data_IF_195145063896
#
_entry.id   IF_195145063896
#
_cell.length_a   1.000
_cell.length_b   1.000
_cell.length_c   1.000
_cell.angle_alpha   90.00
_cell.angle_beta   90.00
_cell.angle_gamma   90.00
#
_symmetry.space_group_name_H-M   'P 1'
#
loop_
_entity.id
_entity.type
_entity.pdbx_description
1 polymer ?
#
# COMPACT_ATOMS: atom_id res chain seq x y z
N UNK A 1 -1.05 14.49 19.09
CA UNK A 1 -1.48 12.99 18.26
C UNK A 1 -0.73 13.24 16.92
N UNK A 2 0.25 12.27 16.51
CA UNK A 2 0.77 12.42 15.74
C UNK A 2 0.09 12.46 14.14
N UNK A 3 -0.02 13.74 13.27
CA UNK A 3 -0.78 13.49 12.46
C UNK A 3 -0.50 12.82 11.28
N UNK A 4 -1.23 11.82 11.13
CA UNK A 4 -1.27 10.91 9.81
C UNK A 4 -2.01 11.41 8.76
N UNK A 5 -1.71 11.56 7.56
CA UNK A 5 -2.67 11.80 6.79
C UNK A 5 -2.56 10.42 5.46
N UNK A 6 -3.95 10.12 5.27
CA UNK A 6 -4.18 9.15 4.51
C UNK A 6 -4.53 10.15 2.78
N UNK A 7 -3.73 9.52 1.69
CA UNK A 7 -3.56 10.26 0.19
C UNK A 7 -4.09 9.03 -0.79
N UNK A 8 -4.96 9.48 -1.61
CA UNK A 8 -5.02 8.71 -2.45
C UNK A 8 -4.38 8.90 -3.79
N UNK A 9 -3.19 7.90 -4.04
CA UNK A 9 -2.12 7.94 -5.08
C UNK A 9 -2.42 8.30 -6.02
N UNK A 10 -1.81 9.03 -6.84
CA UNK A 10 -2.28 9.81 -8.30
C UNK A 10 -0.95 10.01 -9.26
N UNK A 11 -0.07 10.15 -8.74
CA UNK A 11 1.36 10.42 -9.45
C UNK A 11 1.93 9.66 -9.74
N UNK A 12 2.94 8.94 -10.42
CA UNK A 12 4.04 8.02 -10.71
C UNK A 12 5.24 8.42 -9.58
N UNK A 13 5.70 9.15 -9.06
CA UNK A 13 5.80 10.03 -7.57
C UNK A 13 5.72 9.12 -6.42
N UNK A 14 4.30 9.21 -6.16
CA UNK A 14 3.56 8.83 -5.20
C UNK A 14 3.64 7.18 -4.94
N UNK A 15 3.12 6.98 -6.16
CA UNK A 15 2.97 4.94 -6.62
C UNK A 15 4.46 4.60 -6.59
N UNK A 16 5.78 5.05 -6.82
CA UNK A 16 7.18 4.57 -6.56
C UNK A 16 7.31 4.71 -4.98
N UNK A 17 6.73 5.51 -4.29
CA UNK A 17 6.33 5.71 -2.45
C UNK A 17 6.02 4.46 -2.02
N UNK A 18 4.77 4.01 -2.34
CA UNK A 18 4.27 2.72 -2.01
C UNK A 18 5.35 1.75 -2.52
N UNK A 19 5.46 1.14 -3.68
CA UNK A 19 7.05 0.05 -3.74
C UNK A 19 8.41 0.35 -3.25
N UNK A 20 9.04 1.36 -2.70
CA UNK A 20 9.55 1.69 -1.74
C UNK A 20 9.25 1.17 -0.29
N UNK A 21 8.27 1.34 0.16
CA UNK A 21 7.33 0.86 1.30
C UNK A 21 7.35 -0.70 1.59
N UNK A 22 6.99 -1.02 0.31
CA UNK A 22 6.41 -2.86 0.11
C UNK A 22 7.72 -3.29 0.15
N UNK A 23 8.67 -3.21 -0.48
CA UNK A 23 10.04 -3.15 -0.46
C UNK A 23 10.54 -3.53 0.57
N UNK A 24 10.46 -2.49 1.39
CA UNK A 24 11.12 -2.67 2.69
C UNK A 24 10.56 -3.82 3.41
N UNK A 25 9.28 -3.61 3.76
CA UNK A 25 8.51 -4.79 4.20
C UNK A 25 8.91 -6.58 3.61
N UNK A 26 8.15 -6.38 2.55
CA UNK A 26 8.09 -7.64 1.83
C UNK A 26 9.25 -8.35 1.59
N UNK A 27 10.21 -7.49 0.91
CA UNK A 27 11.38 -8.01 0.19
C UNK A 27 12.62 -8.02 1.45
N UNK A 28 12.64 -6.62 1.88
CA UNK A 28 13.95 -6.72 3.08
C UNK A 28 13.66 -7.20 4.32
N UNK A 29 12.21 -6.96 4.99
CA UNK A 29 12.01 -7.46 6.58
C UNK A 29 12.22 -8.86 6.25
N UNK A 30 10.38 -8.84 5.04
CA UNK A 30 10.15 -10.69 5.39
C UNK A 30 10.90 -11.66 4.29
N UNK A 31 11.59 -11.15 3.56
CA UNK A 31 12.89 -11.82 3.21
C UNK A 31 11.39 -12.38 1.37
N UNK A 32 10.76 -11.89 1.34
CA UNK A 32 10.21 -12.15 -0.38
C UNK A 32 11.19 -11.89 -1.38
N UNK A 33 10.87 -13.05 -2.35
CA UNK A 33 11.50 -12.56 -4.07
C UNK A 33 11.43 -11.47 -3.77
N UNK A 34 12.38 -9.97 -4.38
CA UNK A 34 11.86 -9.08 -5.49
C UNK A 34 11.06 -9.07 -6.61
N UNK A 35 11.14 -10.44 -7.09
CA UNK A 35 10.47 -11.11 -8.51
C UNK A 35 8.91 -10.84 -7.88
N UNK A 36 8.38 -11.44 -7.21
CA UNK A 36 7.52 -11.60 -6.58
C UNK A 36 6.75 -10.32 -6.13
N UNK A 37 7.52 -9.07 -5.75
CA UNK A 37 6.43 -8.19 -5.40
C UNK A 37 5.57 -7.11 -6.27
N UNK A 38 6.06 -7.53 -7.09
CA UNK A 38 4.91 -6.55 -8.84
C UNK A 38 4.19 -7.52 -8.92
N UNK A 39 3.11 -6.67 -9.01
CA UNK A 39 1.67 -8.34 -10.07
C UNK A 39 1.30 -7.24 -10.87
N UNK A 40 0.43 -7.88 -12.26
CA UNK A 40 -0.20 -7.41 -12.66
C UNK A 40 -1.34 -6.35 -12.48
N UNK A 41 -1.73 -5.78 -11.18
CA UNK A 41 -2.69 -5.04 -10.99
C UNK A 41 -1.57 -3.79 -10.76
N UNK A 42 -0.56 -3.91 -10.14
CA UNK A 42 0.49 -2.74 -9.68
C UNK A 42 0.37 -1.56 -10.47
N UNK A 43 0.09 -1.59 -12.11
CA UNK A 43 -0.08 -0.85 -12.79
C UNK A 43 -1.24 -0.46 -13.53
N UNK A 44 -2.33 -1.28 -13.23
CA UNK A 44 -3.52 -1.55 -13.80
C UNK A 44 -4.62 0.19 -13.12
N UNK A 45 -5.00 0.14 -14.42
CA UNK A 45 -5.55 1.81 -13.81
C UNK A 45 -7.37 1.76 -12.96
N UNK A 46 -7.08 0.81 -12.95
CA UNK A 46 -8.39 -0.21 -12.33
C UNK A 46 -7.96 -0.23 -10.66
N UNK A 47 -6.75 -0.31 -10.31
CA UNK A 47 -6.48 -0.44 -8.90
C UNK A 47 -6.09 0.72 -8.26
N UNK A 48 -6.58 0.89 -6.92
CA UNK A 48 -6.59 2.46 -6.45
C UNK A 48 -4.94 1.85 -5.37
N UNK A 49 -4.24 2.69 -5.19
CA UNK A 49 -3.10 2.36 -4.08
C UNK A 49 -3.52 4.10 -3.03
N UNK A 50 -3.48 3.50 -2.20
CA UNK A 50 -2.97 4.98 -1.24
C UNK A 50 -1.64 4.74 -0.07
N UNK A 51 -1.30 6.01 0.18
CA UNK A 51 -0.24 6.19 1.36
C UNK A 51 -0.74 6.82 2.22
N UNK A 52 -0.28 6.30 3.33
CA UNK A 52 0.12 6.69 4.88
C UNK A 52 1.16 7.96 4.54
N UNK A 53 0.87 9.26 5.25
CA UNK A 53 1.89 9.83 5.51
C UNK A 53 2.02 10.74 6.98
N UNK A 54 3.13 10.17 7.75
CA UNK A 54 3.52 11.14 8.96
C UNK A 54 4.29 12.63 8.77
N UNK A 55 4.40 13.38 8.79
CA UNK A 55 4.59 14.43 8.34
C UNK A 55 5.55 14.71 7.02
N UNK A 56 4.39 14.55 5.69
CA UNK A 56 5.01 14.35 4.64
C UNK A 56 6.09 13.02 4.26
N UNK A 57 6.15 12.22 4.95
CA UNK A 57 6.91 11.28 4.97
C UNK A 57 5.86 9.95 4.76
N UNK A 58 6.20 8.83 3.83
CA UNK A 58 5.51 7.62 3.34
C UNK A 58 6.00 6.31 4.39
N UNK A 59 5.05 6.12 5.37
CA UNK A 59 4.78 5.42 6.78
C UNK A 59 4.20 3.58 6.23
N UNK A 60 3.63 3.80 5.35
CA UNK A 60 2.47 3.17 5.00
C UNK A 60 1.79 3.08 3.66
N UNK A 61 1.40 2.02 3.59
CA UNK A 61 0.49 1.57 1.60
C UNK A 61 -0.38 0.51 1.85
N UNK A 62 -1.31 0.54 0.96
CA UNK A 62 -2.27 -0.28 0.90
C UNK A 62 -2.47 -0.31 -0.94
N UNK A 63 -3.69 -1.37 -1.39
CA UNK A 63 -4.24 -1.28 -2.44
C UNK A 63 -5.43 -1.91 -2.86
N UNK A 64 -6.09 -1.28 -3.35
CA UNK A 64 -7.76 -1.81 -3.86
C UNK A 64 -7.60 -2.73 -5.52
N UNK A 65 -7.53 -3.13 -5.31
CA UNK A 65 -8.45 -4.02 -6.90
C UNK A 65 -9.38 -4.43 -7.05
N UNK A 66 -9.93 -4.41 -8.16
CA UNK A 66 -11.82 -4.91 -8.48
C UNK A 66 -11.56 -6.60 -8.04
N UNK A 67 -12.18 -6.69 -7.38
CA UNK A 67 -12.00 -8.47 -7.34
C UNK A 67 -13.79 -9.02 -7.91
N UNK A 68 -14.19 -9.28 -9.40
CA UNK A 68 -15.11 -9.62 -9.88
C UNK A 68 -15.56 -11.48 -9.16
N UNK A 69 -16.61 -11.38 -8.56
CA UNK A 69 -17.49 -12.85 -8.81
C UNK A 69 -18.84 -13.23 -9.43
N UNK A 70 -18.92 -13.88 -9.96
CA UNK A 70 -20.11 -14.13 -10.82
C UNK A 70 -21.23 -13.65 -10.05
N UNK A 71 -21.40 -13.21 -8.97
CA UNK A 71 -22.29 -12.88 -8.12
C UNK A 71 -22.28 -11.39 -7.62
N UNK A 72 -21.02 -10.66 -7.53
CA UNK A 72 -20.59 -9.40 -7.31
C UNK A 72 -19.67 -8.75 -7.34
N UNK A 73 -19.55 -7.27 -7.44
CA UNK A 73 -18.28 -6.46 -7.51
C UNK A 73 -17.84 -6.55 -6.07
N UNK A 74 -16.64 -7.18 -5.76
CA UNK A 74 -16.01 -6.38 -4.82
C UNK A 74 -14.24 -5.76 -4.87
N UNK A 75 -13.94 -4.78 -4.16
CA UNK A 75 -12.90 -5.06 -4.06
C UNK A 75 -11.93 -5.72 -3.35
N UNK A 76 -10.55 -6.17 -3.64
CA UNK A 76 -9.60 -6.83 -3.03
C UNK A 76 -8.47 -5.95 -2.39
N UNK A 77 -8.41 -5.80 -0.84
CA UNK A 77 -7.20 -5.30 -0.57
C UNK A 77 -6.03 -5.84 -0.49
N UNK A 78 -5.32 -5.21 -0.71
CA UNK A 78 -3.95 -6.16 -0.73
C UNK A 78 -2.33 -5.06 -0.42
N UNK A 79 -1.70 -6.11 -0.36
CA UNK A 79 0.15 -4.86 -0.07
C UNK A 79 -0.11 -4.49 0.63
N UNK A 80 -1.06 -4.49 2.20
CA UNK A 80 -0.85 -3.63 3.17
C UNK A 80 0.53 -3.58 3.43
N UNK A 81 1.13 -2.71 3.92
CA UNK A 81 2.30 -2.80 4.34
C UNK A 81 2.89 -1.49 5.56
N UNK A 82 3.31 -1.16 6.36
CA UNK A 82 3.73 -0.20 7.34
C UNK A 82 5.02 -0.76 7.65
N UNK A 83 5.96 0.79 7.77
CA UNK A 83 7.04 0.71 7.73
C UNK A 83 7.35 0.05 9.76
N UNK A 84 8.36 -0.87 9.96
CA UNK A 84 8.43 -1.55 11.08
C UNK A 84 8.52 -0.56 12.07
N UNK A 85 9.19 0.77 11.95
CA UNK A 85 9.47 2.37 12.91
C UNK A 85 7.94 2.89 12.95
N UNK A 86 6.81 2.93 12.35
CA UNK A 86 5.50 3.34 12.35
C UNK A 86 4.54 2.19 12.52
N UNK A 87 4.89 1.20 13.00
CA UNK A 87 3.48 0.14 13.76
C UNK A 87 3.47 0.34 15.11
N UNK A 88 2.17 -0.05 15.94
CA UNK A 88 1.42 -0.08 16.73
C UNK A 88 0.86 1.52 16.70
N UNK A 89 0.82 2.64 16.42
CA UNK A 89 0.46 4.00 15.94
C UNK A 89 -0.85 3.77 15.01
N UNK A 90 -1.84 2.71 14.94
CA UNK A 90 -2.97 3.02 14.07
C UNK A 90 -2.49 3.03 12.83
N UNK A 91 -1.49 2.92 12.41
CA UNK A 91 -1.60 3.30 10.98
C UNK A 91 -2.04 2.59 9.88
N UNK A 92 -1.62 1.32 10.23
CA UNK A 92 -3.05 -0.07 9.52
C UNK A 92 -4.26 0.14 9.44
N UNK A 93 -5.13 0.73 10.88
CA UNK A 93 -6.56 0.86 10.61
C UNK A 93 -6.80 1.90 10.34
N UNK A 94 -5.76 2.95 9.79
CA UNK A 94 -6.20 4.55 8.72
C UNK A 94 -6.08 3.70 7.94
N UNK A 95 -5.83 3.01 7.04
CA UNK A 95 -5.35 2.61 5.66
C UNK A 95 -6.41 1.45 5.51
N UNK A 96 -7.20 1.27 6.05
CA UNK A 96 -8.65 0.00 5.99
C UNK A 96 -10.10 0.52 6.53
#
# INVERSE_FOLDING_TARGET
MDNIKIIHVSTTEEQNECYKIRTEVFVKEQKFDPADELDEYDESSSCHHFLALKSSLPIGTVRIHPYLSPTSTTGKIGRLSVLKQYRNMGVGELLL
#
